data_IF_224065277476
#
_entry.id   IF_224065277476
#
_cell.length_a   1.000
_cell.length_b   1.000
_cell.length_c   1.000
_cell.angle_alpha   90.00
_cell.angle_beta   90.00
_cell.angle_gamma   90.00
#
_symmetry.space_group_name_H-M   'P 1'
#
loop_
_entity.id
_entity.type
_entity.pdbx_description
1 polymer ?
#
# COMPACT_ATOMS: atom_id res chain seq x y z
N UNK A 1 -0.87 5.27 -5.15
CA UNK A 1 0.63 6.30 -5.28
C UNK A 1 0.32 7.73 -5.42
N UNK A 2 -0.80 8.50 -6.33
CA UNK A 2 -1.12 10.02 -6.59
C UNK A 2 -1.81 10.52 -4.85
N UNK A 3 -2.49 9.54 -4.14
CA UNK A 3 -2.96 9.53 -2.54
C UNK A 3 -1.76 10.29 -1.81
N UNK A 4 -0.74 9.58 -1.70
CA UNK A 4 0.73 10.14 -0.84
C UNK A 4 0.86 11.30 -1.36
N UNK A 5 1.07 11.63 -3.12
CA UNK A 5 1.48 12.59 -3.65
C UNK A 5 1.03 13.91 -3.38
N UNK A 6 -0.34 13.32 -3.22
CA UNK A 6 -1.11 14.84 -2.81
C UNK A 6 -1.05 15.13 -1.07
N UNK A 7 -0.53 13.91 -0.47
CA UNK A 7 -0.32 13.68 1.01
C UNK A 7 0.73 15.05 1.00
N UNK A 8 1.67 14.84 -0.07
CA UNK A 8 3.12 15.71 0.41
C UNK A 8 4.21 14.38 0.46
N UNK A 9 4.08 13.31 -0.43
CA UNK A 9 5.25 12.43 -0.13
C UNK A 9 6.02 12.75 -1.54
N UNK A 10 7.66 13.02 -1.58
CA UNK A 10 8.47 13.55 -2.25
C UNK A 10 9.38 12.02 -2.78
N UNK A 11 9.45 11.16 -2.36
CA UNK A 11 10.25 9.56 -2.46
C UNK A 11 9.42 8.40 -2.30
N UNK A 12 9.58 7.79 -2.86
CA UNK A 12 9.15 5.97 -2.77
C UNK A 12 10.45 4.88 -2.99
N UNK A 13 10.29 4.52 -1.84
CA UNK A 13 10.93 3.17 -1.80
C UNK A 13 9.78 1.94 -2.38
N UNK A 14 10.04 1.31 -3.33
CA UNK A 14 9.32 0.15 -3.24
C UNK A 14 9.72 -1.25 -3.36
N UNK A 15 9.31 -1.99 -2.45
CA UNK A 15 10.07 -2.87 -2.24
C UNK A 15 9.22 -4.20 -2.51
N UNK A 16 10.12 -4.86 -3.28
CA UNK A 16 9.58 -5.88 -4.21
C UNK A 16 9.96 -6.93 -4.63
N UNK A 17 9.23 -8.24 -4.54
CA UNK A 17 9.73 -9.39 -4.69
C UNK A 17 9.65 -9.98 -6.52
N UNK A 18 8.67 -9.82 -6.95
CA UNK A 18 7.73 -10.12 -8.04
C UNK A 18 6.80 -9.29 -8.60
N UNK A 19 6.42 -8.52 -9.63
CA UNK A 19 5.63 -7.77 -10.27
C UNK A 19 5.18 -7.36 -11.82
N UNK A 20 3.65 -7.65 -11.99
CA UNK A 20 3.78 -7.50 -13.33
C UNK A 20 4.12 -6.25 -14.38
N UNK A 21 4.30 -6.78 -15.41
CA UNK A 21 5.06 -6.04 -16.54
C UNK A 21 4.10 -4.57 -16.14
N UNK A 22 3.10 -4.61 -16.02
CA UNK A 22 1.89 -3.48 -15.90
C UNK A 22 1.84 -2.64 -14.87
N UNK A 23 2.22 -3.09 -13.96
CA UNK A 23 2.82 -2.21 -12.56
C UNK A 23 4.24 -2.24 -12.89
N UNK A 24 4.84 -2.61 -13.49
CA UNK A 24 6.01 -2.24 -14.00
C UNK A 24 6.39 -0.81 -14.78
N UNK A 25 5.40 -1.27 -15.48
CA UNK A 25 5.43 0.03 -16.10
C UNK A 25 4.76 1.75 -15.79
N UNK A 26 3.46 1.02 -14.97
CA UNK A 26 3.53 2.06 -13.85
C UNK A 26 4.46 3.27 -12.83
N UNK A 27 5.37 2.04 -12.41
CA UNK A 27 6.75 3.12 -11.50
C UNK A 27 7.09 3.29 -12.39
N UNK A 28 8.12 2.79 -13.61
CA UNK A 28 8.85 3.45 -14.93
C UNK A 28 7.95 4.97 -15.06
N UNK A 29 6.63 5.17 -15.74
CA UNK A 29 6.23 6.16 -15.87
C UNK A 29 5.95 7.38 -14.57
N UNK A 30 5.82 6.63 -13.37
CA UNK A 30 5.63 7.45 -12.66
C UNK A 30 7.13 8.14 -12.30
N UNK A 31 8.36 7.33 -12.50
CA UNK A 31 9.68 7.55 -12.21
C UNK A 31 10.03 8.85 -13.38
N UNK A 32 10.26 8.26 -14.78
CA UNK A 32 10.16 9.25 -15.76
C UNK A 32 9.51 10.44 -15.84
N UNK A 33 7.93 10.75 -15.12
CA UNK A 33 7.41 12.04 -14.80
C UNK A 33 7.96 12.54 -13.56
N UNK A 34 9.11 12.39 -12.61
CA UNK A 34 9.45 13.21 -11.94
C UNK A 34 9.92 13.07 -10.55
N UNK A 35 8.66 11.83 -10.62
CA UNK A 35 8.63 11.18 -8.60
C UNK A 35 9.82 10.06 -8.55
N UNK A 36 10.64 10.37 -7.46
CA UNK A 36 10.98 10.30 -7.16
C UNK A 36 11.27 8.19 -6.20
N UNK A 37 11.33 7.79 -7.27
CA UNK A 37 10.96 6.25 -7.10
C UNK A 37 12.53 5.37 -7.42
N UNK A 38 12.27 4.20 -5.91
CA UNK A 38 13.81 3.29 -5.80
C UNK A 38 13.23 1.75 -5.61
N UNK A 39 13.41 1.47 -6.80
CA UNK A 39 12.33 -0.09 -6.53
C UNK A 39 13.87 -0.94 -5.65
N UNK A 40 13.44 -1.66 -4.35
CA UNK A 40 14.34 -2.15 -3.72
C UNK A 40 13.97 -3.83 -3.52
N UNK A 41 14.83 -4.47 -4.11
CA UNK A 41 14.51 -5.92 -3.71
C UNK A 41 13.84 -6.27 -2.27
N UNK A 42 13.06 -6.97 -2.41
CA UNK A 42 12.60 -7.67 -1.23
C UNK A 42 13.56 -8.63 -0.34
N UNK A 43 13.73 -8.54 0.87
CA UNK A 43 14.51 -9.60 1.15
C UNK A 43 14.07 -11.17 1.21
N UNK A 44 14.67 -11.54 0.74
CA UNK A 44 14.65 -13.57 0.50
C UNK A 44 14.81 -13.71 1.82
N UNK A 45 13.75 -14.02 2.69
CA UNK A 45 14.59 -15.02 3.78
C UNK A 45 14.55 -16.51 3.50
N UNK A 46 15.41 -17.34 4.14
CA UNK A 46 15.52 -18.77 3.55
C UNK A 46 14.18 -20.06 3.98
N UNK A 47 13.56 -19.95 2.65
CA UNK A 47 11.98 -20.51 3.24
C UNK A 47 12.28 -22.09 3.58
N UNK A 48 13.31 -23.02 3.82
CA UNK A 48 13.30 -23.92 4.34
C UNK A 48 12.12 -24.60 5.21
N UNK A 49 12.99 -23.55 6.69
CA UNK A 49 11.53 -23.92 7.61
C UNK A 49 10.93 -23.23 8.49
N UNK A 50 10.16 -21.82 7.19
CA UNK A 50 9.42 -20.94 7.50
C UNK A 50 8.37 -21.09 8.31
N UNK A 51 8.25 -20.53 9.76
CA UNK A 51 7.46 -20.58 10.57
C UNK A 51 6.64 -19.13 10.06
N UNK A 52 5.59 -18.99 10.95
CA UNK A 52 4.82 -17.39 10.60
C UNK A 52 5.67 -16.23 11.22
N UNK A 53 6.41 -16.60 12.27
CA UNK A 53 7.76 -15.41 12.35
C UNK A 53 8.68 -15.39 11.19
N UNK A 54 9.06 -16.01 10.48
CA UNK A 54 9.74 -15.38 8.95
C UNK A 54 9.08 -14.66 7.91
N UNK A 55 7.17 -15.13 8.25
CA UNK A 55 6.58 -14.02 7.37
C UNK A 55 7.08 -12.56 7.84
N UNK A 56 6.81 -12.56 8.96
CA UNK A 56 5.97 -11.10 9.55
C UNK A 56 8.24 -10.52 9.49
N UNK A 57 9.12 -11.60 9.60
CA UNK A 57 10.58 -11.23 9.63
C UNK A 57 10.74 -10.09 8.39
N UNK A 58 10.63 -10.73 7.25
CA UNK A 58 10.71 -10.49 6.01
C UNK A 58 9.84 -8.92 5.74
N UNK A 59 8.57 -8.72 6.47
CA UNK A 59 8.35 -7.12 6.43
C UNK A 59 8.69 -6.29 7.53
N UNK A 60 9.18 -6.90 8.50
CA UNK A 60 9.61 -6.12 9.66
C UNK A 60 11.21 -5.79 9.22
N UNK A 61 11.90 -6.37 8.69
CA UNK A 61 13.18 -6.12 7.89
C UNK A 61 13.02 -5.06 6.68
N UNK A 62 11.70 -5.16 5.66
CA UNK A 62 11.83 -4.46 4.30
C UNK A 62 11.53 -3.01 5.19
N UNK A 63 10.61 -2.60 6.21
CA UNK A 63 10.46 -1.39 6.85
C UNK A 63 12.01 -0.65 8.05
N UNK A 64 12.32 -2.18 8.40
CA UNK A 64 13.60 -0.97 9.00
C UNK A 64 14.84 -0.80 8.16
N UNK A 65 15.31 -1.33 6.74
CA UNK A 65 15.75 -1.17 5.64
C UNK A 65 15.14 0.60 5.42
N UNK A 66 14.09 0.26 5.24
CA UNK A 66 13.04 1.48 4.54
C UNK A 66 13.57 2.36 5.22
N UNK A 67 13.40 2.62 6.87
CA UNK A 67 13.82 3.78 7.63
C UNK A 67 15.15 4.17 7.48
N UNK A 68 16.29 3.39 7.36
CA UNK A 68 17.92 3.27 7.53
C UNK A 68 18.13 4.09 5.96
N UNK A 69 17.51 3.59 4.97
CA UNK A 69 17.37 4.24 3.40
C UNK A 69 17.02 5.91 3.51
N UNK A 70 16.18 6.21 4.49
CA UNK A 70 15.83 6.98 4.46
C UNK A 70 16.01 8.67 5.17
N UNK A 71 16.97 8.03 6.43
CA UNK A 71 17.61 8.64 7.07
C UNK A 71 18.53 9.79 6.07
N UNK A 72 18.79 10.92 6.31
CA UNK A 72 19.71 11.85 6.01
C UNK A 72 18.84 12.46 4.51
N UNK A 73 17.69 11.65 4.09
CA UNK A 73 17.22 11.84 2.76
C UNK A 73 15.54 12.50 3.43
N UNK A 74 14.97 12.09 3.99
CA UNK A 74 13.92 12.20 4.44
C UNK A 74 13.34 12.89 5.81
N UNK A 75 12.84 13.97 5.93
CA UNK A 75 12.45 14.20 7.35
C UNK A 75 11.20 13.10 8.18
N UNK A 76 10.36 12.72 7.41
CA UNK A 76 9.41 11.88 8.06
C UNK A 76 9.42 11.04 6.54
N UNK A 77 8.90 9.70 7.05
CA UNK A 77 8.64 8.06 6.61
C UNK A 77 7.35 7.62 7.13
N UNK A 78 7.04 7.45 5.69
CA UNK A 78 5.40 6.68 6.44
C UNK A 78 5.48 4.95 5.61
N UNK A 79 5.04 4.07 6.48
CA UNK A 79 5.60 2.55 6.15
C UNK A 79 3.98 2.09 5.74
N UNK A 80 3.77 2.06 4.84
CA UNK A 80 2.44 1.97 3.93
C UNK A 80 2.27 0.67 3.11
N UNK A 81 0.86 0.31 3.12
CA UNK A 81 0.20 -1.24 2.53
C UNK A 81 -0.26 -0.45 0.75
N UNK A 82 -0.17 -0.82 -0.35
CA UNK A 82 -0.11 -0.40 -1.52
C UNK A 82 -2.25 0.12 -1.37
N UNK A 83 -2.84 -0.85 -0.52
CA UNK A 83 -3.82 -0.47 -0.84
C UNK A 83 -4.72 0.38 0.93
N UNK A 84 -3.40 1.42 0.85
CA UNK A 84 -4.11 2.35 2.34
C UNK A 84 -3.67 3.70 1.29
N UNK A 85 -4.94 4.76 2.02
CA UNK A 85 -5.04 5.90 1.34
C UNK A 85 -4.93 6.78 2.98
N UNK A 86 -4.12 7.90 2.89
CA UNK A 86 -4.23 8.77 3.58
C UNK A 86 -5.45 9.88 3.23
N UNK A 87 -6.33 10.06 4.45
CA UNK A 87 -7.71 10.99 4.05
C UNK A 87 -7.25 11.75 4.90
N UNK A 88 -7.84 13.25 4.31
CA UNK A 88 -7.43 14.63 5.46
C UNK A 88 -8.38 15.13 5.14
N UNK A 89 -8.97 15.85 6.90
CA UNK A 89 -10.22 16.10 6.83
C UNK A 89 -10.31 17.88 6.42
N UNK A 90 -9.24 18.46 5.69
CA UNK A 90 -8.72 19.72 5.20
C UNK A 90 -7.91 19.50 4.38
N UNK A 91 -7.71 21.00 3.38
CA UNK A 91 -6.93 21.22 2.48
C UNK A 91 -5.79 21.49 2.80
N UNK A 92 -5.32 21.35 4.08
CA UNK A 92 -3.89 20.90 4.94
C UNK A 92 -3.01 20.12 4.31
N UNK A 93 -2.17 19.32 3.67
CA UNK A 93 -1.20 18.74 3.17
C UNK A 93 -0.98 17.95 4.59
N UNK A 94 -0.68 16.52 4.19
CA UNK A 94 -0.41 15.71 5.76
C UNK A 94 1.07 16.09 6.06
N UNK A 95 1.75 17.18 5.43
CA UNK A 95 3.61 16.89 5.57
C UNK A 95 3.20 18.25 6.81
N UNK A 96 2.30 19.10 6.26
CA UNK A 96 1.94 20.65 7.29
C UNK A 96 1.58 20.26 8.66
N UNK A 97 0.55 18.97 8.86
CA UNK A 97 0.38 18.35 10.28
C UNK A 97 1.67 17.71 10.48
N UNK A 98 2.34 17.53 9.91
CA UNK A 98 3.61 16.89 10.60
C UNK A 98 5.15 17.48 11.07
N UNK A 99 4.65 18.46 10.07
CA UNK A 99 5.40 19.90 10.54
C UNK A 99 5.46 20.51 11.81
N UNK A 100 4.55 20.58 12.57
CA UNK A 100 3.85 20.81 13.93
C UNK A 100 4.61 19.77 15.41
N UNK A 101 5.15 19.29 14.21
CA UNK A 101 6.07 17.91 15.73
C UNK A 101 7.22 18.49 16.26
N UNK A 102 7.27 18.23 17.37
CA UNK A 102 8.42 18.46 18.19
C UNK A 102 9.87 17.87 17.63
N UNK A 103 11.07 18.60 17.55
CA UNK A 103 12.16 17.74 17.14
C UNK A 103 12.71 16.36 17.64
N UNK A 104 12.22 16.66 19.35
CA UNK A 104 12.68 15.31 19.43
C UNK A 104 11.52 14.04 19.87
N UNK A 105 11.11 14.12 18.80
CA UNK A 105 9.92 13.55 18.38
C UNK A 105 9.95 12.32 17.67
N UNK A 106 9.68 10.80 17.55
CA UNK A 106 9.80 9.83 16.92
C UNK A 106 9.10 10.02 15.58
N UNK A 107 7.86 10.81 15.63
CA UNK A 107 7.12 10.82 14.46
C UNK A 107 5.60 11.34 15.19
N UNK A 108 5.08 10.50 14.45
CA UNK A 108 3.32 10.62 14.73
C UNK A 108 2.83 9.07 14.21
N UNK A 109 1.53 8.88 15.10
CA UNK A 109 0.49 7.66 14.02
C UNK A 109 -0.32 8.36 13.66
N UNK A 110 -1.11 7.26 12.86
CA UNK A 110 -2.58 7.68 12.15
C UNK A 110 -3.36 6.91 12.43
N UNK A 111 -4.67 6.88 12.68
CA UNK A 111 -4.97 5.87 13.19
C UNK A 111 -5.77 5.42 11.66
N UNK A 112 -6.80 3.95 11.88
CA UNK A 112 -7.14 3.48 10.55
C UNK A 112 -8.25 3.09 10.70
N UNK A 113 -9.48 3.22 9.61
CA UNK A 113 -10.58 2.79 9.21
C UNK A 113 -10.09 1.73 8.06
N UNK A 114 -11.31 0.88 8.29
CA UNK A 114 -11.31 -0.31 7.20
C UNK A 114 -12.59 0.00 6.02
N UNK A 115 -12.15 0.10 4.57
CA UNK A 115 -13.39 0.78 4.04
C UNK A 115 -13.16 -0.85 2.86
N UNK A 116 -14.23 -0.81 2.22
CA UNK A 116 -14.69 -2.01 1.66
C UNK A 116 -15.18 -0.98 0.11
N UNK A 117 -14.04 -1.20 -1.58
CA UNK A 117 -14.81 -0.93 -2.20
C UNK A 117 -14.41 -1.80 -3.11
N UNK A 118 -15.70 -1.76 -4.13
CA UNK A 118 -15.43 -2.18 -5.71
C UNK A 118 -14.67 -1.80 -6.79
N UNK A 119 -13.61 -2.12 -7.42
CA UNK A 119 -13.21 -1.48 -8.73
C UNK A 119 -13.56 -2.42 -9.79
N UNK A 120 -13.51 -1.81 -10.81
CA UNK A 120 -13.63 -2.29 -12.07
C UNK A 120 -11.58 -2.01 -12.75
N UNK A 121 -11.16 -1.40 -12.43
CA UNK A 121 -9.90 -1.23 -12.82
C UNK A 121 -9.49 -2.81 -13.56
N UNK A 122 -10.18 -3.45 -13.37
CA UNK A 122 -9.46 -4.62 -13.86
C UNK A 122 -10.00 -4.97 -15.73
N UNK A 123 -11.35 -4.19 -16.00
CA UNK A 123 -11.45 -3.97 -17.25
C UNK A 123 -10.64 -2.74 -17.94
N UNK A 124 -9.63 -1.97 -17.28
CA UNK A 124 -9.29 -1.21 -17.76
C UNK A 124 -7.71 -1.59 -19.36
N UNK A 125 -8.32 -1.08 -20.06
CA UNK A 125 -7.29 -1.52 -21.28
C UNK A 125 -6.90 -0.27 -21.47
N UNK A 126 -6.69 1.01 -21.06
CA UNK A 126 -6.12 2.24 -21.39
C UNK A 126 -6.07 3.06 -19.82
N UNK A 127 -4.80 3.46 -19.51
CA UNK A 127 -4.34 4.54 -18.90
C UNK A 127 -5.70 5.58 -18.36
N UNK A 128 -5.96 6.32 -19.44
CA UNK A 128 -6.70 7.15 -19.52
C UNK A 128 -8.19 6.97 -19.15
N UNK A 129 -8.52 5.63 -18.81
CA UNK A 129 -9.64 5.12 -18.41
C UNK A 129 -10.08 4.66 -16.88
N UNK A 130 -7.77 5.13 -16.35
CA UNK A 130 -7.86 4.79 -14.97
C UNK A 130 -8.77 6.20 -13.91
N UNK A 131 -9.95 6.32 -13.23
CA UNK A 131 -10.26 7.24 -12.38
C UNK A 131 -10.44 6.85 -10.50
N UNK A 132 -10.55 7.85 -10.40
CA UNK A 132 -10.87 7.36 -8.27
C UNK A 132 -12.00 7.03 -8.32
N UNK A 133 -13.18 7.35 -9.11
CA UNK A 133 -14.32 7.49 -8.91
C UNK A 133 -14.87 6.59 -7.92
N UNK A 134 -14.48 5.39 -8.23
CA UNK A 134 -15.07 4.42 -7.34
C UNK A 134 -14.99 4.28 -5.87
N UNK A 135 -13.93 5.74 -5.20
CA UNK A 135 -14.01 6.24 -3.74
C UNK A 135 -15.51 6.76 -3.23
N UNK A 136 -16.32 7.57 -4.73
CA UNK A 136 -17.53 7.99 -4.30
C UNK A 136 -18.31 7.04 -3.47
N UNK A 137 -18.21 5.92 -4.06
CA UNK A 137 -19.63 4.90 -3.31
C UNK A 137 -18.63 4.25 -2.29
N UNK A 138 -17.52 4.32 -2.00
CA UNK A 138 -17.11 3.76 -1.23
C UNK A 138 -17.29 4.13 0.43
N UNK A 139 -17.59 2.68 1.28
CA UNK A 139 -17.96 3.28 2.60
C UNK A 139 -16.68 2.70 3.68
N UNK A 140 -16.40 3.43 4.49
CA UNK A 140 -15.61 2.80 5.52
C UNK A 140 -16.18 3.17 7.07
N UNK A 141 -15.59 1.82 7.89
CA UNK A 141 -16.05 1.16 9.20
C UNK A 141 -15.56 2.54 9.90
N UNK A 142 -16.02 2.35 11.24
CA UNK A 142 -15.54 3.12 12.16
C UNK A 142 -13.65 3.23 12.53
N UNK A 143 -13.24 4.58 13.15
CA UNK A 143 -11.95 4.65 13.08
C UNK A 143 -11.60 3.55 14.61
N UNK A 144 -10.55 3.07 14.15
CA UNK A 144 -9.84 2.42 15.19
C UNK A 144 -8.48 2.94 15.49
N UNK A 145 -8.32 2.92 16.98
CA UNK A 145 -6.54 3.23 17.25
C UNK A 145 -6.46 1.91 17.70
N UNK A 146 -6.48 0.97 17.09
CA UNK A 146 -6.06 -0.48 16.98
C UNK A 146 -5.35 -0.69 16.12
N UNK A 147 -3.91 -0.99 15.95
CA UNK A 147 -3.07 -0.96 14.84
C UNK A 147 -2.72 0.11 13.85
N UNK A 148 -2.07 1.42 14.60
CA UNK A 148 -2.07 2.21 13.57
C UNK A 148 -1.40 2.10 13.11
N UNK A 149 -1.04 3.35 11.53
CA UNK A 149 0.11 3.11 11.41
C UNK A 149 1.34 4.43 11.29
N UNK A 150 2.19 3.86 11.22
CA UNK A 150 3.33 4.80 11.71
C UNK A 150 3.80 6.18 10.79
N UNK A 151 4.44 7.21 11.10
CA UNK A 151 4.74 7.89 10.42
C UNK A 151 6.24 8.80 10.95
N UNK A 152 7.27 8.14 10.60
CA UNK A 152 8.27 8.46 12.07
C UNK A 152 9.35 9.27 11.20
N UNK A 153 10.22 9.86 12.06
CA UNK A 153 11.22 10.08 11.68
C UNK A 153 12.47 9.26 11.88
N UNK A 154 13.30 8.93 10.30
CA UNK A 154 14.27 8.23 10.44
C UNK A 154 15.53 7.86 11.01
N UNK A 155 15.35 9.92 11.81
CA UNK A 155 16.67 9.87 12.53
C UNK A 155 16.82 9.55 14.04
N UNK A 156 15.37 9.09 14.65
CA UNK A 156 14.92 9.05 15.69
C UNK A 156 14.22 7.64 16.09
N UNK A 157 14.85 6.97 14.91
CA UNK A 157 13.83 5.64 15.18
C UNK A 157 15.34 4.49 15.02
N UNK A 158 15.39 3.80 15.56
CA UNK A 158 16.14 2.67 15.34
C UNK A 158 15.61 1.61 15.07
N UNK A 159 14.44 0.97 15.35
CA UNK A 159 13.96 -0.02 15.08
C UNK A 159 12.43 0.03 15.29
N UNK A 160 11.62 -0.16 14.05
CA UNK A 160 9.98 -0.22 14.15
C UNK A 160 9.57 -1.76 13.78
N UNK A 161 8.34 -1.95 13.94
CA UNK A 161 7.63 -2.95 13.54
C UNK A 161 6.21 -1.74 12.50
N UNK A 162 5.53 -3.15 12.24
CA UNK A 162 4.49 -2.28 11.17
C UNK A 162 3.57 -1.46 11.84
N UNK A 163 2.87 -1.41 13.00
CA UNK A 163 2.20 -0.83 13.91
C UNK A 163 2.98 -0.22 15.46
N UNK A 164 3.93 -0.60 15.71
CA UNK A 164 5.05 -0.21 16.75
C UNK A 164 6.37 0.35 16.68
N UNK A 165 6.63 1.29 17.51
CA UNK A 165 8.13 1.76 17.56
C UNK A 165 8.69 0.96 18.44
N UNK A 166 9.78 -0.67 17.78
CA UNK A 166 10.50 -0.83 19.08
C UNK A 166 11.49 -0.77 19.81
N UNK A 167 12.40 0.56 18.78
CA UNK A 167 13.79 0.93 19.41
C UNK A 167 14.00 2.42 19.46
N UNK A 168 14.00 3.42 20.07
CA UNK A 168 14.49 5.13 19.98
C UNK A 168 15.67 4.82 19.81
N UNK A 169 15.87 6.39 19.12
CA UNK A 169 17.07 6.57 19.34
C UNK A 169 17.54 7.78 20.69
N UNK A 170 18.50 7.27 21.36
CA UNK A 170 18.73 8.83 22.70
C UNK A 170 18.11 9.32 22.72
N UNK A 171 17.83 10.32 23.85
CA UNK A 171 17.21 11.46 24.05
C UNK A 171 15.34 11.48 23.24
N UNK A 172 15.38 10.77 22.72
CA UNK A 172 13.99 10.52 22.26
C UNK A 172 12.87 10.42 23.54
N UNK A 173 11.95 11.27 23.17
CA UNK A 173 10.79 10.88 24.54
C UNK A 173 9.23 11.05 24.05
N UNK A 174 9.20 11.26 22.98
CA UNK A 174 7.57 11.70 22.30
C UNK A 174 7.50 11.12 21.23
N UNK A 175 6.28 10.72 20.52
CA UNK A 175 5.10 9.87 20.13
C UNK A 175 3.64 10.40 19.90
N UNK A 176 3.29 10.98 19.19
CA UNK A 176 1.81 11.25 19.13
C UNK A 176 1.09 10.94 17.95
N UNK A 177 -0.17 10.89 18.35
CA UNK A 177 -1.27 10.17 17.56
C UNK A 177 -1.20 11.74 16.68
N UNK A 178 -1.66 11.98 15.57
CA UNK A 178 -2.52 12.71 14.73
C UNK A 178 -4.26 12.30 15.04
N UNK A 179 -5.20 13.65 15.52
CA UNK A 179 -6.43 13.57 15.99
C UNK A 179 -7.12 12.99 14.44
N UNK A 180 -8.04 11.75 14.98
CA UNK A 180 -8.61 10.90 13.56
C UNK A 180 -9.78 12.31 12.76
N UNK A 181 -10.10 13.46 13.41
CA UNK A 181 -10.64 14.80 12.97
C UNK A 181 -9.64 15.35 12.04
N UNK A 182 -8.10 15.05 11.75
CA UNK A 182 -7.44 15.78 11.27
C UNK A 182 -7.19 15.11 9.77
N UNK A 183 -6.81 13.55 9.96
CA UNK A 183 -6.17 12.59 9.47
C UNK A 183 -6.68 10.79 9.79
N UNK A 184 -7.36 10.70 9.32
CA UNK A 184 -7.50 9.27 8.93
C UNK A 184 -7.22 8.60 7.92
N UNK A 185 -6.53 7.10 8.20
CA UNK A 185 -5.82 6.29 7.68
C UNK A 185 -6.78 5.51 6.73
N UNK A 186 -7.31 4.99 5.73
CA UNK A 186 -8.33 4.07 5.29
C UNK A 186 -7.69 2.94 4.25
N UNK A 187 -8.00 1.91 5.10
CA UNK A 187 -6.73 0.73 4.44
C UNK A 187 -8.96 -0.15 3.71
N UNK A 188 -8.31 -0.67 2.46
CA UNK A 188 -8.92 -1.11 1.62
C UNK A 188 -9.16 -1.90 1.11
N UNK A 189 -10.31 -2.68 1.16
CA UNK A 189 -10.60 -4.31 0.67
C UNK A 189 -11.50 -4.53 -0.20
N UNK A 190 -10.67 -5.22 -1.07
CA UNK A 190 -11.34 -6.11 -2.14
C UNK A 190 -12.43 -7.15 -2.07
N UNK A 191 -12.65 -7.26 -0.38
CA UNK A 191 -13.79 -8.36 -0.05
C UNK A 191 -14.06 -7.84 1.32
N UNK A 192 -15.63 -7.89 1.00
CA UNK A 192 -16.36 -7.65 2.77
C UNK A 192 -15.79 -8.77 3.79
N UNK A 193 -14.67 -8.89 3.94
CA UNK A 193 -13.96 -8.95 5.39
C UNK A 193 -15.35 -9.13 6.15
N UNK A 194 -15.69 -9.83 7.33
CA UNK A 194 -16.74 -9.50 8.48
C UNK A 194 -16.02 -7.51 9.00
N UNK A 195 -16.04 -6.67 8.21
CA UNK A 195 -15.94 -5.34 8.57
C UNK A 195 -17.65 -5.08 9.51
N UNK A 196 -17.28 -4.71 10.50
CA UNK A 196 -18.34 -4.51 11.53
C UNK A 196 -19.54 -3.73 10.80
N UNK A 197 -20.73 -5.08 10.86
CA UNK A 197 -21.86 -4.13 9.99
C UNK A 197 -22.58 -3.16 10.15
N UNK A 198 -21.76 -2.01 11.19
CA UNK A 198 -22.30 -1.00 11.93
C UNK A 198 -21.55 0.16 11.58
N UNK A 199 -22.59 1.39 10.76
CA UNK A 199 -21.63 2.11 10.30
C UNK A 199 -21.06 2.39 9.18
N UNK A 200 -21.47 2.36 8.35
CA UNK A 200 -20.73 3.09 6.93
C UNK A 200 -21.34 4.67 6.85
N UNK A 201 -20.26 5.44 6.81
CA UNK A 201 -20.02 6.83 6.45
C UNK A 201 -19.80 6.61 5.44
N UNK A 202 -21.06 7.27 4.63
CA UNK A 202 -21.20 8.30 3.58
C UNK A 202 -19.71 9.74 3.80
N UNK A 203 -18.68 10.30 3.65
CA UNK A 203 -18.02 11.43 3.75
C UNK A 203 -17.59 11.51 2.41
N UNK A 204 -17.84 12.91 1.79
CA UNK A 204 -17.63 14.16 1.34
C UNK A 204 -16.25 13.80 1.09
N UNK A 205 -15.44 13.90 2.03
CA UNK A 205 -14.14 14.07 2.33
C UNK A 205 -13.34 13.06 1.53
N UNK A 206 -14.01 11.54 1.26
CA UNK A 206 -13.78 10.64 0.15
C UNK A 206 -14.05 10.92 -1.28
N UNK A 207 -15.11 11.76 -1.19
CA UNK A 207 -15.50 12.41 -2.54
C UNK A 207 -14.21 13.46 -3.23
N UNK A 208 -14.31 14.44 -2.09
CA UNK A 208 -13.35 15.01 -2.77
C UNK A 208 -11.53 14.46 -2.77
N UNK A 209 -11.23 13.44 -2.01
CA UNK A 209 -10.05 12.78 -2.51
C UNK A 209 -9.68 11.95 -3.67
N UNK A 210 -11.05 11.58 -3.77
CA UNK A 210 -11.50 10.71 -5.43
C UNK A 210 -10.93 11.98 -6.19
N UNK A 211 -11.68 12.70 -6.65
CA UNK A 211 -11.78 14.22 -7.38
C UNK A 211 -10.87 14.64 -7.18
N UNK A 212 -9.78 14.76 -6.48
CA UNK A 212 -8.34 15.53 -6.26
C UNK A 212 -7.22 14.74 -6.96
N UNK A 213 -7.09 13.10 -6.69
CA UNK A 213 -6.64 11.98 -7.51
C UNK A 213 -6.71 11.71 -8.62
N UNK A 214 -8.45 11.56 -9.11
CA UNK A 214 -8.32 12.08 -10.64
C UNK A 214 -7.81 12.89 -11.56
N UNK A 215 -7.91 14.09 -10.91
CA UNK A 215 -7.08 15.56 -11.32
C UNK A 215 -5.72 15.59 -11.26
N UNK A 216 -5.02 14.75 -10.51
CA UNK A 216 -3.90 14.79 -10.64
C UNK A 216 -3.13 13.87 -11.73
N UNK A 217 -3.97 12.36 -11.47
CA UNK A 217 -3.61 11.55 -12.70
C UNK A 217 -4.10 12.24 -14.01
N UNK A 218 -5.09 12.37 -14.50
CA UNK A 218 -5.11 12.84 -15.99
C UNK A 218 -4.11 14.02 -15.90
N UNK A 219 -3.79 15.06 -15.26
CA UNK A 219 -2.82 16.14 -15.51
C UNK A 219 -1.28 15.83 -15.39
N UNK A 220 -1.51 14.51 -14.93
CA UNK A 220 0.48 13.65 -15.59
C UNK A 220 0.21 12.83 -16.41
N UNK A 221 -0.75 11.93 -16.89
CA UNK A 221 -1.48 11.43 -18.39
C UNK A 221 -0.92 12.36 -19.64
N UNK A 222 -1.65 13.72 -19.68
CA UNK A 222 -1.44 15.01 -20.16
C UNK A 222 -0.30 15.95 -20.50
N UNK A 223 0.70 15.62 -19.79
CA UNK A 223 2.12 16.39 -19.61
C UNK A 223 2.80 15.21 -19.78
N UNK A 224 2.41 14.33 -20.36
CA UNK A 224 3.87 12.89 -20.54
C UNK A 224 3.16 11.98 -21.77
N UNK A 225 2.12 12.50 -23.00
CA UNK A 225 0.86 11.97 -23.62
C UNK A 225 1.83 11.15 -24.55
N UNK A 226 3.41 11.03 -25.15
CA UNK A 226 4.06 10.05 -25.62
C UNK A 226 4.44 8.71 -24.40
N UNK A 227 4.70 9.15 -23.72
CA UNK A 227 4.47 7.97 -22.50
C UNK A 227 3.38 7.32 -21.83
N UNK A 228 2.42 7.81 -21.90
CA UNK A 228 1.21 6.89 -21.97
C UNK A 228 0.82 6.04 -22.95
N UNK A 229 1.01 6.06 -24.17
CA UNK A 229 1.53 5.57 -24.77
C UNK A 229 1.57 3.82 -24.89
N UNK A 230 2.81 3.68 -23.70
CA UNK A 230 3.54 2.27 -23.51
C UNK A 230 3.19 1.98 -22.06
N UNK A 231 2.14 2.66 -21.78
CA UNK A 231 1.15 2.25 -20.67
C UNK A 231 0.41 1.44 -21.35
N UNK A 232 0.64 -0.23 -21.65
CA UNK A 232 -0.22 -1.16 -21.35
C UNK A 232 -0.69 -1.97 -20.59
N UNK A 233 -1.96 -1.80 -19.95
CA UNK A 233 -2.83 -2.42 -19.32
C UNK A 233 -3.46 -3.52 -19.77
N UNK A 234 -3.02 -4.76 -19.23
CA UNK A 234 -3.30 -5.99 -19.28
C UNK A 234 -4.74 -6.26 -18.54
N UNK A 235 -5.91 -6.84 -19.33
CA UNK A 235 -6.98 -7.24 -17.93
C UNK A 235 -6.71 -7.73 -17.17
N UNK A 236 -6.92 -8.09 -15.55
CA UNK A 236 -7.28 -8.87 -15.29
C UNK A 236 -7.70 -10.31 -15.30
N UNK A 237 -7.62 -11.26 -14.72
CA UNK A 237 -8.82 -12.11 -14.24
C UNK A 237 -9.49 -12.52 -13.02
N UNK A 238 -10.72 -11.61 -12.73
CA UNK A 238 -11.39 -11.59 -11.39
C UNK A 238 -11.44 -13.22 -10.89
N UNK A 239 -11.69 -14.00 -11.92
CA UNK A 239 -12.10 -15.41 -10.75
C UNK A 239 -10.58 -16.20 -10.37
N UNK A 240 -9.67 -15.43 -11.02
CA UNK A 240 -8.17 -16.25 -10.45
C UNK A 240 -7.98 -14.88 -9.22
N UNK A 241 -8.60 -13.94 -8.84
CA UNK A 241 -8.45 -13.25 -7.64
C UNK A 241 -9.38 -13.39 -6.91
N UNK A 242 -10.52 -13.68 -7.45
CA UNK A 242 -11.32 -14.41 -5.85
C UNK A 242 -11.16 -15.85 -5.61
N UNK A 243 -10.42 -17.06 -6.93
CA UNK A 243 -9.63 -18.19 -6.18
C UNK A 243 -8.85 -18.08 -5.24
N UNK A 244 -7.72 -16.76 -5.49
CA UNK A 244 -7.16 -16.61 -4.50
C UNK A 244 -7.21 -16.11 -3.61
N UNK A 245 -8.25 -15.38 -3.02
CA UNK A 245 -8.48 -15.12 -1.56
C UNK A 245 -8.91 -15.98 -0.98
N UNK A 246 -10.27 -16.76 -1.79
CA UNK A 246 -10.37 -18.06 -0.91
C UNK A 246 -9.70 -18.82 -0.65
N UNK A 247 -8.92 -19.16 -1.31
CA UNK A 247 -8.24 -19.74 -0.88
C UNK A 247 -6.86 -19.34 0.07
N UNK A 248 -6.99 -18.37 0.67
CA UNK A 248 -6.12 -17.71 1.44
C UNK A 248 -6.70 -18.12 2.70
N UNK A 249 -8.66 -17.17 3.03
CA UNK A 249 -9.45 -17.28 3.77
C UNK A 249 -9.88 -18.78 3.92
N UNK A 250 -10.04 -19.99 3.50
CA UNK A 250 -9.56 -21.04 3.78
C UNK A 250 -8.20 -21.85 4.42
N UNK A 251 -7.17 -21.19 4.08
CA UNK A 251 -5.77 -21.86 4.86
C UNK A 251 -6.09 -21.10 6.47
N UNK A 252 -6.48 -19.50 6.71
CA UNK A 252 -6.55 -18.84 7.07
C UNK A 252 -7.32 -19.93 8.60
N UNK A 253 -8.31 -19.94 8.03
CA UNK A 253 -9.22 -21.32 8.79
C UNK A 253 -8.59 -22.65 9.63
N UNK A 254 -7.46 -23.18 8.84
CA UNK A 254 -6.73 -24.71 8.99
C UNK A 254 -5.61 -23.95 10.20
N UNK A 255 -5.76 -24.14 11.21
CA UNK A 255 -5.19 -23.57 12.52
C UNK A 255 -3.57 -23.97 12.38
N UNK A 256 -3.47 -25.03 11.91
CA UNK A 256 -2.23 -25.95 11.67
C UNK A 256 -1.48 -25.69 10.60
N UNK A 257 -1.67 -25.05 9.41
CA UNK A 257 -0.96 -24.63 8.32
C UNK A 257 0.27 -23.17 8.48
N UNK A 258 1.29 -23.69 8.87
CA UNK A 258 2.11 -22.70 9.59
C UNK A 258 2.59 -21.95 8.12
N UNK A 259 2.42 -21.62 7.28
CA UNK A 259 2.46 -20.50 6.40
C UNK A 259 1.11 -20.80 6.08
N UNK A 260 0.56 -19.62 5.73
CA UNK A 260 -0.30 -18.51 5.19
C UNK A 260 0.51 -17.86 3.60
N UNK A 261 1.06 -18.27 2.82
CA UNK A 261 1.76 -17.23 1.86
C UNK A 261 1.12 -17.50 0.68
N UNK A 262 0.50 -16.57 0.21
CA UNK A 262 0.00 -16.56 -1.55
C UNK A 262 0.72 -17.69 -2.38
N UNK A 263 1.85 -18.03 -2.13
CA UNK A 263 2.59 -19.11 -3.16
C UNK A 263 2.06 -20.08 -2.74
N UNK A 264 1.72 -20.88 -1.28
CA UNK A 264 0.72 -22.11 -1.16
C UNK A 264 -0.01 -21.66 -1.75
N UNK A 265 -1.42 -20.73 -2.17
CA UNK A 265 -2.30 -20.90 -2.94
C UNK A 265 -2.26 -21.29 -4.11
N UNK A 266 -1.70 -20.74 -4.93
CA UNK A 266 -0.61 -20.11 -6.13
C UNK A 266 -0.48 -21.57 -6.11
N UNK A 267 0.18 -22.62 -5.76
CA UNK A 267 0.41 -24.18 -6.13
C UNK A 267 -0.66 -24.95 -5.88
N UNK A 268 -1.52 -24.66 -4.91
CA UNK A 268 -2.58 -25.25 -4.81
C UNK A 268 -3.81 -25.34 -5.73
N UNK A 269 -3.32 -24.11 -6.53
CA UNK A 269 -4.92 -23.74 -7.71
C UNK A 269 -4.05 -24.23 -9.09
N UNK A 270 -2.47 -24.05 -8.91
CA UNK A 270 -2.27 -24.43 -10.31
C UNK A 270 -1.79 -26.06 -10.77
N UNK A 271 -2.37 -27.02 -9.45
CA UNK A 271 -2.50 -27.65 -9.77
C UNK A 271 -3.57 -28.59 -10.21
N UNK A 272 -4.71 -27.74 -10.01
CA UNK A 272 -6.18 -27.76 -9.79
C UNK A 272 -6.40 -27.35 -10.97
N UNK A 273 -5.71 -26.84 -11.95
CA UNK A 273 -6.27 -25.46 -13.37
C UNK A 273 -5.40 -25.03 -14.01
N UNK A 274 -5.20 -25.52 -15.24
CA UNK A 274 -4.21 -25.20 -16.61
C UNK A 274 -4.66 -23.62 -16.41
N UNK A 275 -5.38 -23.06 -16.32
CA UNK A 275 -5.05 -21.43 -16.34
C UNK A 275 -4.67 -20.79 -15.60
N UNK A 276 -3.82 -21.29 -14.52
CA UNK A 276 -3.26 -20.40 -13.27
C UNK A 276 -1.83 -20.61 -14.20
N UNK A 277 -1.42 -21.21 -14.90
CA UNK A 277 0.26 -21.46 -15.53
C UNK A 277 0.13 -20.20 -16.53
N UNK A 278 -0.51 -20.24 -17.04
CA UNK A 278 -0.12 -18.91 -17.85
C UNK A 278 -0.42 -17.21 -17.47
N UNK A 279 -0.94 -17.03 -15.97
CA UNK A 279 -0.89 -15.89 -14.96
C UNK A 279 0.02 -15.90 -13.95
N UNK A 280 0.66 -17.06 -13.30
CA UNK A 280 1.94 -17.46 -12.56
C UNK A 280 2.70 -17.32 -14.21
N UNK A 281 3.00 -17.55 -14.74
CA UNK A 281 4.21 -17.57 -15.66
C UNK A 281 3.97 -17.51 -17.16
N UNK A 282 3.25 -15.90 -17.44
CA UNK A 282 3.47 -15.78 -18.88
C UNK A 282 4.76 -16.23 -19.29
N UNK A 283 5.08 -16.44 -19.97
CA UNK A 283 6.26 -17.18 -20.46
C UNK A 283 7.44 -16.22 -20.44
N UNK A 284 7.25 -14.94 -20.54
CA UNK A 284 8.09 -13.78 -21.19
C UNK A 284 7.37 -12.46 -20.05
N UNK A 285 7.13 -12.52 -18.88
CA UNK A 285 6.80 -10.87 -18.04
C UNK A 285 7.50 -10.84 -16.14
N UNK A 286 7.88 -11.42 -15.99
CA UNK A 286 8.32 -11.42 -14.79
C UNK A 286 9.89 -10.63 -15.18
N UNK A 287 10.28 -9.60 -15.18
CA UNK A 287 11.63 -9.50 -14.93
C UNK A 287 12.78 -9.54 -13.50
N UNK A 288 13.15 -10.79 -13.53
CA UNK A 288 14.71 -10.95 -12.74
C UNK A 288 15.32 -9.36 -13.59
N UNK A 289 15.89 -8.77 -12.75
CA UNK A 289 16.73 -7.96 -13.45
C UNK A 289 18.06 -8.37 -12.47
#
# INVERSE_FOLDING_TARGET
MENWLLAGATKFFIYWQSVTQDVTNIFLYYKENGVDIELVAWPQLNDENADFAMYNSGQVVSINDCLHRARSHAEFAATVDLNELVVLSSSTPLVAILNGTQLNSAGRSITRAHAHFENNYIYASDPMLLSFDWLNETHFANVSSAQPKLILRPENVQRSSVHWINELEPLITTFTGIPHTEATLIHLRSMQEKMDKNIFVTNNILQETAKRMTDSWIRRLHASEKDVQKLRITRGNMEIAQLMEECLLDLKKKVHSMCFTASHCIHELSRNSSVLIDWQYPEKRWLEL
#
